data_IF_658424170473
#
_entry.id   IF_658424170473
#
_cell.length_a   1.000
_cell.length_b   1.000
_cell.length_c   1.000
_cell.angle_alpha   90.00
_cell.angle_beta   90.00
_cell.angle_gamma   90.00
#
_symmetry.space_group_name_H-M   'P 1'
#
loop_
_entity.id
_entity.type
_entity.pdbx_description
1 polymer ?
#
# COMPACT_ATOMS: atom_id res chain seq x y z
N UNK A 1 -6.30 -12.82 59.74
CA UNK A 1 -5.08 -12.15 58.94
C UNK A 1 -5.58 -11.95 56.82
N UNK A 2 -6.96 -12.09 57.21
CA UNK A 2 -7.50 -11.65 55.87
C UNK A 2 -7.59 -10.39 55.33
N UNK A 3 -8.17 -9.48 56.10
CA UNK A 3 -7.95 -8.19 56.17
C UNK A 3 -6.80 -7.34 55.53
N UNK A 4 -5.57 -7.93 56.00
CA UNK A 4 -5.12 -7.11 55.74
C UNK A 4 -3.86 -7.57 54.41
N UNK A 5 -4.21 -8.42 53.49
CA UNK A 5 -3.77 -9.30 52.33
C UNK A 5 -4.44 -8.75 51.09
N UNK A 6 -6.29 -8.45 51.96
CA UNK A 6 -6.57 -7.41 51.17
C UNK A 6 -6.59 -6.16 50.71
N UNK A 7 -6.17 -4.88 52.01
CA UNK A 7 -5.68 -3.90 51.91
C UNK A 7 -4.20 -4.09 50.79
N UNK A 8 -3.47 -4.87 51.03
CA UNK A 8 -1.95 -4.92 50.50
C UNK A 8 -1.98 -4.98 48.93
N UNK A 9 -3.35 -5.97 48.67
CA UNK A 9 -3.84 -6.22 47.42
C UNK A 9 -4.42 -5.03 46.55
N UNK A 10 -4.77 -4.36 47.51
CA UNK A 10 -5.79 -2.99 46.92
C UNK A 10 -4.55 -1.86 46.64
N UNK A 11 -3.35 -2.14 47.53
CA UNK A 11 -2.06 -1.23 47.08
C UNK A 11 -1.70 -1.62 46.31
N UNK A 12 -1.37 -2.58 46.20
CA UNK A 12 -0.88 -3.05 44.33
C UNK A 12 -1.25 -2.59 42.95
N UNK A 13 -2.60 -2.88 43.17
CA UNK A 13 -3.98 -2.63 42.10
C UNK A 13 -3.61 -0.71 41.85
N UNK A 14 -3.98 -0.28 43.08
CA UNK A 14 -3.50 1.04 43.27
C UNK A 14 -2.47 1.79 42.25
N UNK A 15 -1.18 0.73 42.72
CA UNK A 15 0.57 1.19 42.43
C UNK A 15 0.25 0.80 40.98
N UNK A 16 -0.08 -0.24 40.53
CA UNK A 16 0.19 -0.91 38.93
C UNK A 16 -0.70 0.35 38.06
N UNK A 17 -1.99 0.90 38.86
CA UNK A 17 -2.40 1.30 37.60
C UNK A 17 -2.05 3.23 38.19
N UNK A 18 -1.13 3.49 38.77
CA UNK A 18 -0.45 4.60 38.90
C UNK A 18 -1.39 5.86 39.09
N UNK A 19 -2.32 5.36 40.16
CA UNK A 19 -3.12 6.01 40.64
C UNK A 19 -4.23 6.60 39.82
N UNK A 20 -4.61 5.90 38.58
CA UNK A 20 -5.36 6.48 37.68
C UNK A 20 -7.06 6.02 38.30
N UNK A 21 -7.02 5.08 38.69
CA UNK A 21 -8.10 4.35 39.52
C UNK A 21 -8.84 4.97 40.54
N UNK A 22 -9.89 5.73 40.89
CA UNK A 22 -11.00 5.74 42.12
C UNK A 22 -10.80 4.66 43.08
N UNK A 23 -10.94 4.59 44.73
CA UNK A 23 -10.71 4.13 45.51
C UNK A 23 -11.94 3.05 45.23
N UNK A 24 -13.50 3.29 44.83
CA UNK A 24 -14.03 2.55 44.66
C UNK A 24 -13.85 1.59 43.39
N UNK A 25 -13.43 1.87 42.62
CA UNK A 25 -13.13 1.32 41.49
C UNK A 25 -12.07 0.30 41.19
N UNK A 26 -11.32 0.31 41.94
CA UNK A 26 -10.00 -0.59 42.88
C UNK A 26 -10.36 -1.76 43.80
N UNK A 27 -11.57 -1.20 43.95
CA UNK A 27 -12.14 -2.32 44.89
C UNK A 27 -13.07 -3.21 44.06
N UNK A 28 -14.02 -2.31 43.40
CA UNK A 28 -14.80 -2.87 42.22
C UNK A 28 -13.85 -3.94 41.37
N UNK A 29 -12.93 -3.59 40.77
CA UNK A 29 -11.80 -4.35 39.88
C UNK A 29 -11.03 -5.70 40.75
N UNK A 30 -11.07 -5.85 42.10
CA UNK A 30 -10.52 -6.79 42.83
C UNK A 30 -11.79 -7.61 43.12
N UNK A 31 -13.12 -7.26 43.36
CA UNK A 31 -14.25 -7.99 43.38
C UNK A 31 -14.68 -8.80 42.06
N UNK A 32 -14.51 -7.91 40.84
CA UNK A 32 -14.78 -8.61 39.39
C UNK A 32 -13.85 -9.69 39.10
N UNK A 33 -12.64 -9.86 39.08
CA UNK A 33 -11.59 -10.38 38.70
C UNK A 33 -11.15 -11.26 39.90
N UNK A 34 -11.48 -11.47 41.13
CA UNK A 34 -11.61 -12.73 42.00
C UNK A 34 -11.95 -13.94 41.66
N UNK A 35 -10.79 -15.57 41.56
CA UNK A 35 -10.84 -16.44 41.43
C UNK A 35 -12.44 -16.92 41.58
N UNK A 36 -13.30 -16.92 41.63
CA UNK A 36 -14.82 -17.74 41.62
C UNK A 36 -15.07 -19.34 41.28
N UNK A 37 -13.90 -19.94 41.23
CA UNK A 37 -14.24 -20.91 40.64
C UNK A 37 -13.52 -22.78 41.62
N UNK A 38 -14.43 -23.62 41.52
CA UNK A 38 -14.20 -24.79 42.84
C UNK A 38 -15.20 -24.09 43.93
N UNK A 39 -14.00 -24.30 44.68
CA UNK A 39 -14.33 -24.42 46.38
C UNK A 39 -15.08 -22.52 46.33
N UNK A 40 -14.46 -21.80 45.92
CA UNK A 40 -14.66 -20.60 45.90
C UNK A 40 -15.84 -19.53 45.04
N UNK A 41 -16.24 -21.06 44.33
CA UNK A 41 -18.18 -20.35 44.27
C UNK A 41 -19.07 -20.16 45.52
N UNK A 42 -18.75 -21.20 46.67
CA UNK A 42 -19.56 -20.78 47.44
C UNK A 42 -19.58 -18.97 48.30
N UNK A 43 -20.57 -18.51 47.85
CA UNK A 43 -20.36 -16.96 48.11
C UNK A 43 -20.86 -16.46 49.60
N UNK A 44 -21.48 -17.34 50.01
CA UNK A 44 -22.45 -17.35 51.82
C UNK A 44 -20.31 -17.50 52.41
N UNK A 45 -19.22 -18.40 52.09
CA UNK A 45 -18.10 -19.06 52.61
C UNK A 45 -16.87 -18.20 52.44
N UNK A 46 -17.12 -17.87 50.99
CA UNK A 46 -16.01 -16.84 50.45
C UNK A 46 -16.04 -15.59 49.79
N UNK A 47 -16.97 -14.81 50.31
CA UNK A 47 -17.43 -13.68 49.62
C UNK A 47 -17.58 -13.44 48.33
N UNK A 48 -16.92 -12.82 47.85
CA UNK A 48 -16.59 -12.32 46.57
C UNK A 48 -15.33 -13.49 45.86
N UNK A 49 -14.81 -14.31 46.47
CA UNK A 49 -14.19 -15.34 45.76
C UNK A 49 -12.49 -14.99 46.20
N UNK A 50 -11.18 -15.66 45.74
CA UNK A 50 -10.12 -15.80 46.00
C UNK A 50 -9.37 -14.76 45.32
N UNK A 51 -8.89 -13.26 46.24
CA UNK A 51 -8.38 -12.72 45.39
C UNK A 51 -7.25 -12.84 44.46
N UNK A 52 -7.11 -12.40 43.08
CA UNK A 52 -6.30 -12.80 41.88
C UNK A 52 -5.81 -11.27 41.59
N UNK A 53 -4.75 -11.03 41.88
CA UNK A 53 -3.87 -9.77 41.22
C UNK A 53 -3.69 -10.24 39.97
N UNK A 54 -2.85 -11.12 39.44
CA UNK A 54 -2.70 -11.53 38.42
C UNK A 54 -3.71 -10.97 37.30
N UNK A 55 -4.81 -11.55 37.45
CA UNK A 55 -6.61 -11.29 36.69
C UNK A 55 -6.85 -9.38 37.10
N UNK A 56 -6.53 -9.21 38.38
CA UNK A 56 -6.25 -7.72 38.89
C UNK A 56 -6.21 -6.77 38.14
N UNK A 57 -4.60 -7.02 37.51
CA UNK A 57 -3.94 -6.41 36.48
C UNK A 57 -3.63 -6.40 35.19
N UNK A 58 -4.19 -7.39 34.50
CA UNK A 58 -4.65 -7.81 33.18
C UNK A 58 -6.27 -7.18 32.70
N UNK A 59 -6.03 -6.43 31.55
CA UNK A 59 -7.47 -6.45 30.97
C UNK A 59 -8.21 -7.70 31.33
N UNK A 60 -9.86 -6.67 31.11
CA UNK A 60 -11.10 -8.04 31.79
C UNK A 60 -11.88 -7.27 30.35
N UNK A 61 -12.33 -8.43 29.95
CA UNK A 61 -13.32 -8.52 28.52
C UNK A 61 -12.07 -7.64 27.32
N UNK A 62 -12.86 -6.79 26.67
CA UNK A 62 -12.56 -6.04 25.37
C UNK A 62 -11.89 -4.94 25.60
N UNK A 63 -10.83 -4.65 24.88
CA UNK A 63 -10.43 -3.21 25.00
C UNK A 63 -10.37 -2.45 24.25
N UNK A 64 -10.95 -1.15 24.33
CA UNK A 64 -10.97 0.01 23.29
C UNK A 64 -10.36 1.31 23.53
N UNK A 65 -10.42 1.98 22.30
CA UNK A 65 -9.98 3.07 22.39
C UNK A 65 -11.24 4.62 22.58
N UNK A 66 -11.11 5.39 23.09
CA UNK A 66 -11.46 6.67 23.83
C UNK A 66 -11.25 7.65 22.48
N UNK A 67 -12.45 8.22 21.80
CA UNK A 67 -12.19 9.47 21.10
C UNK A 67 -12.73 10.24 21.81
N UNK A 68 -13.25 10.50 23.53
CA UNK A 68 -13.73 11.80 24.00
C UNK A 68 -12.99 12.16 24.92
N UNK A 69 -13.02 13.20 25.46
CA UNK A 69 -12.40 13.51 26.86
C UNK A 69 -13.17 13.18 28.32
N UNK A 70 -13.91 12.05 28.13
CA UNK A 70 -14.60 11.55 29.70
C UNK A 70 -14.97 9.94 28.83
N UNK A 71 -14.87 8.98 30.14
CA UNK A 71 -15.31 7.88 29.48
C UNK A 71 -16.37 7.00 29.58
N UNK A 72 -17.34 8.08 29.57
CA UNK A 72 -18.80 8.08 28.99
C UNK A 72 -19.37 8.81 27.58
N UNK A 73 -18.18 8.84 26.92
CA UNK A 73 -17.57 9.24 25.29
C UNK A 73 -18.44 7.88 24.56
N UNK A 74 -17.57 8.08 23.34
CA UNK A 74 -17.75 7.65 22.28
C UNK A 74 -16.21 6.69 22.35
N UNK A 75 -16.48 5.04 22.37
CA UNK A 75 -15.64 3.99 22.29
C UNK A 75 -15.28 3.25 20.89
N UNK A 76 -14.22 2.82 20.73
CA UNK A 76 -14.08 2.15 19.73
C UNK A 76 -13.11 0.94 20.30
N UNK A 77 -13.37 -0.29 19.68
CA UNK A 77 -12.81 -1.55 19.74
C UNK A 77 -11.43 -1.28 19.42
N UNK A 78 -10.45 -1.80 19.77
CA UNK A 78 -9.31 -1.97 19.77
C UNK A 78 -8.59 -2.67 18.73
N UNK A 79 -9.44 -4.19 18.39
CA UNK A 79 -8.89 -4.87 17.52
C UNK A 79 -9.21 -4.50 16.12
N UNK A 80 -10.00 -3.54 15.82
CA UNK A 80 -10.31 -2.54 15.00
C UNK A 80 -9.60 -1.55 14.16
N UNK A 81 -8.63 -0.98 15.48
CA UNK A 81 -8.01 0.29 15.22
C UNK A 81 -6.93 -0.01 14.38
N UNK A 82 -6.22 0.67 13.47
CA UNK A 82 -5.29 0.37 12.96
C UNK A 82 -5.13 2.09 11.80
N UNK A 83 -3.80 1.87 11.62
CA UNK A 83 -3.39 2.62 10.74
C UNK A 83 -2.57 1.57 9.48
N UNK A 84 -3.12 1.62 8.20
CA UNK A 84 -3.10 0.73 7.02
C UNK A 84 -2.04 1.53 6.14
N UNK A 85 -0.78 1.19 5.59
CA UNK A 85 -0.52 1.85 4.24
C UNK A 85 -0.82 0.69 3.30
N UNK A 86 -1.00 0.85 1.98
CA UNK A 86 -0.83 0.22 0.84
C UNK A 86 -0.24 0.50 -0.15
N UNK A 87 0.73 1.51 0.08
CA UNK A 87 1.19 2.45 -1.05
C UNK A 87 2.49 2.59 -0.31
N UNK A 88 3.90 1.87 -1.74
CA UNK A 88 5.19 1.85 -1.15
C UNK A 88 5.50 3.49 -1.04
N UNK A 89 5.04 4.42 -1.52
CA UNK A 89 4.90 5.85 -1.32
C UNK A 89 5.33 6.64 -0.92
N UNK A 90 4.81 6.38 0.81
CA UNK A 90 5.24 6.72 2.08
C UNK A 90 6.35 6.24 2.40
N UNK A 91 7.42 4.92 2.07
CA UNK A 91 8.14 4.36 2.80
C UNK A 91 8.09 4.19 4.50
N UNK A 92 8.99 4.94 5.30
CA UNK A 92 9.06 4.55 6.70
C UNK A 92 8.64 5.57 7.09
N UNK A 93 7.90 6.69 6.48
CA UNK A 93 7.17 7.79 7.33
C UNK A 93 6.26 7.57 8.56
N UNK A 94 5.19 7.10 8.30
CA UNK A 94 4.04 6.62 9.34
C UNK A 94 5.23 5.66 10.36
N UNK A 95 6.02 5.05 10.08
CA UNK A 95 6.37 4.27 11.33
C UNK A 95 7.51 4.59 12.09
N UNK A 96 8.26 5.93 11.28
CA UNK A 96 9.07 6.58 12.29
C UNK A 96 8.35 7.49 12.98
N UNK A 97 7.61 8.17 12.24
CA UNK A 97 6.54 9.30 13.10
C UNK A 97 5.58 9.13 14.23
N UNK A 98 5.43 7.65 14.29
CA UNK A 98 4.55 6.85 15.23
C UNK A 98 5.75 6.19 16.61
N UNK A 99 6.72 6.31 15.61
CA UNK A 99 7.87 4.95 16.64
C UNK A 99 7.80 6.21 18.29
N UNK A 100 7.94 5.21 19.41
CA UNK A 100 8.14 5.94 20.24
C UNK A 100 6.71 6.02 21.04
N UNK A 101 5.79 6.71 20.30
CA UNK A 101 4.13 7.16 20.85
C UNK A 101 3.49 6.32 21.55
N UNK A 102 2.72 6.43 22.64
CA UNK A 102 2.01 6.08 23.63
C UNK A 102 0.59 5.76 23.45
N UNK A 103 -0.13 5.18 23.52
CA UNK A 103 -1.58 5.11 23.45
C UNK A 103 -2.63 4.20 25.03
N UNK A 104 -3.39 4.53 25.22
CA UNK A 104 -4.14 4.14 26.36
C UNK A 104 -5.18 3.39 25.95
N UNK A 105 -5.71 1.89 26.43
CA UNK A 105 -6.92 1.91 26.07
C UNK A 105 -7.38 0.88 27.38
N UNK A 106 -8.68 1.19 27.12
CA UNK A 106 -9.32 0.87 28.11
C UNK A 106 -10.25 -0.49 28.23
N UNK A 107 -10.51 -1.34 29.41
CA UNK A 107 -10.76 -2.36 29.28
C UNK A 107 -12.84 -1.96 29.86
N UNK A 108 -13.53 -3.40 29.74
CA UNK A 108 -14.54 -3.21 30.29
C UNK A 108 -15.11 -2.65 31.85
N UNK A 109 -14.13 -2.53 33.00
CA UNK A 109 -13.97 -2.21 34.05
C UNK A 109 -13.13 -0.91 33.53
N UNK A 110 -13.08 0.05 32.47
CA UNK A 110 -12.77 1.30 32.30
C UNK A 110 -11.53 1.77 33.15
N UNK A 111 -10.32 0.41 33.20
CA UNK A 111 -9.28 0.93 33.85
C UNK A 111 -8.23 1.25 32.52
N UNK A 112 -7.10 1.87 32.57
CA UNK A 112 -5.91 1.68 31.10
C UNK A 112 -5.19 1.01 31.39
N UNK A 113 -4.66 0.63 29.95
CA UNK A 113 -4.30 0.10 29.49
C UNK A 113 -3.05 0.35 28.15
N UNK A 114 -1.64 0.74 28.45
CA UNK A 114 -0.37 1.42 28.10
C UNK A 114 -0.75 0.69 26.60
N UNK A 115 -0.23 0.78 25.65
CA UNK A 115 0.10 0.24 24.26
C UNK A 115 1.11 0.85 23.49
N UNK A 116 1.70 0.32 22.50
CA UNK A 116 2.57 1.58 21.50
C UNK A 116 1.82 1.49 20.34
N UNK A 117 1.54 2.94 19.63
CA UNK A 117 1.11 3.37 18.86
C UNK A 117 1.54 2.39 17.15
N UNK A 118 2.97 2.13 17.22
CA UNK A 118 3.54 1.40 16.04
C UNK A 118 2.74 0.32 16.07
N UNK A 119 2.48 -0.14 17.09
CA UNK A 119 1.76 -1.80 16.73
C UNK A 119 0.56 -1.85 16.03
N UNK A 120 -0.26 -0.76 16.22
CA UNK A 120 -1.09 -0.26 15.46
C UNK A 120 -0.88 0.07 14.03
N UNK A 121 0.00 -0.03 13.60
CA UNK A 121 0.61 0.30 12.41
C UNK A 121 0.47 -0.71 11.27
N UNK A 122 -0.15 -0.70 10.21
CA UNK A 122 0.04 -1.97 9.24
C UNK A 122 1.15 -1.46 7.59
N UNK A 123 2.17 -2.39 7.50
CA UNK A 123 2.87 -1.71 6.11
C UNK A 123 2.71 -2.60 5.33
N UNK A 124 2.63 -2.18 4.18
CA UNK A 124 2.75 -2.82 3.23
C UNK A 124 4.23 -3.43 2.52
N UNK A 125 5.13 -3.63 3.28
CA UNK A 125 6.35 -4.66 3.25
C UNK A 125 6.13 -5.85 3.57
N UNK A 126 5.01 -6.21 4.78
CA UNK A 126 4.77 -7.40 5.38
C UNK A 126 3.81 -7.76 4.36
N UNK A 127 3.43 -7.45 2.93
CA UNK A 127 2.49 -8.04 1.99
C UNK A 127 3.17 -8.37 0.91
N UNK A 128 4.34 -7.60 0.85
CA UNK A 128 5.02 -7.96 -0.62
C UNK A 128 6.24 -8.81 -0.57
N UNK A 129 6.21 -9.74 -1.71
CA UNK A 129 7.30 -10.34 -2.03
C UNK A 129 7.90 -9.42 -2.85
N UNK A 130 9.47 -9.11 -2.17
CA UNK A 130 10.39 -8.81 -3.35
C UNK A 130 10.42 -9.74 -4.82
N UNK A 131 9.91 -9.14 -6.05
CA UNK A 131 9.77 -10.55 -6.90
C UNK A 131 10.55 -9.76 -8.11
N UNK A 132 11.43 -8.79 -7.51
CA UNK A 132 12.12 -7.87 -8.57
C UNK A 132 12.86 -9.11 -9.36
N UNK A 133 13.35 -8.80 -10.79
CA UNK A 133 14.01 -9.66 -11.37
C UNK A 133 13.39 -10.83 -11.86
N UNK A 134 12.28 -11.16 -10.94
CA UNK A 134 11.57 -12.52 -11.36
C UNK A 134 10.11 -12.38 -11.81
N UNK A 135 9.07 -10.96 -12.31
CA UNK A 135 8.71 -10.96 -12.77
C UNK A 135 8.40 -11.20 -14.41
N UNK A 136 9.60 -12.02 -14.43
CA UNK A 136 9.54 -12.25 -16.05
C UNK A 136 9.54 -13.92 -16.41
N UNK A 137 10.01 -14.25 -14.76
CA UNK A 137 9.86 -15.24 -15.32
C UNK A 137 8.28 -16.20 -15.52
N UNK A 138 7.41 -15.58 -14.54
CA UNK A 138 5.59 -16.43 -14.16
C UNK A 138 5.12 -16.02 -15.38
N UNK A 139 5.53 -14.65 -16.47
CA UNK A 139 4.63 -14.24 -17.27
C UNK A 139 4.40 -15.45 -18.62
N UNK A 140 3.74 -16.22 -18.73
CA UNK A 140 3.01 -17.05 -20.20
C UNK A 140 3.53 -15.59 -20.88
N UNK A 141 3.72 -16.39 -22.22
CA UNK A 141 4.11 -15.48 -23.50
C UNK A 141 3.09 -15.20 -23.63
N UNK A 142 2.12 -14.03 -23.54
CA UNK A 142 0.71 -13.55 -24.02
C UNK A 142 0.47 -14.24 -25.58
N UNK A 143 -0.46 -14.69 -25.64
CA UNK A 143 -1.01 -14.88 -26.79
C UNK A 143 -1.22 -13.61 -27.45
N UNK A 144 -1.21 -13.06 -28.41
CA UNK A 144 -0.89 -12.22 -28.89
C UNK A 144 -2.04 -12.90 -30.37
N UNK A 145 -2.75 -12.22 -30.74
CA UNK A 145 -3.71 -12.60 -32.06
C UNK A 145 -4.03 -11.13 -32.58
N UNK A 146 -3.25 -10.54 -33.69
CA UNK A 146 -2.78 -9.48 -33.72
C UNK A 146 -4.26 -9.77 -35.31
N UNK A 147 -4.85 -9.25 -35.75
CA UNK A 147 -5.45 -8.99 -36.98
C UNK A 147 -5.43 -7.61 -37.40
N UNK A 148 -6.25 -7.60 -38.62
CA UNK A 148 -6.25 -6.21 -39.25
C UNK A 148 -6.62 -4.85 -38.26
N UNK A 149 -7.77 -5.61 -37.86
CA UNK A 149 -9.12 -5.00 -37.00
C UNK A 149 -8.97 -4.50 -36.09
N UNK A 150 -8.37 -5.66 -34.82
CA UNK A 150 -8.35 -6.14 -33.35
C UNK A 150 -6.86 -6.50 -32.57
N UNK A 151 -6.66 -6.12 -31.71
CA UNK A 151 -5.68 -7.08 -30.92
C UNK A 151 -5.87 -7.34 -29.83
N UNK A 152 -6.33 -8.60 -29.83
CA UNK A 152 -6.05 -9.96 -28.47
C UNK A 152 -5.23 -9.61 -27.95
N UNK A 153 -4.73 -9.68 -26.66
CA UNK A 153 -3.42 -10.13 -26.04
C UNK A 153 -4.36 -10.41 -24.45
N UNK A 154 -3.61 -11.81 -24.07
CA UNK A 154 -4.65 -12.35 -23.06
C UNK A 154 -3.29 -12.90 -22.75
N UNK A 155 -3.12 -12.50 -21.38
CA UNK A 155 -2.16 -12.86 -20.38
C UNK A 155 -2.73 -14.15 -19.24
N UNK A 156 -2.70 -15.35 -19.02
CA UNK A 156 -3.42 -15.99 -17.99
C UNK A 156 -2.54 -16.42 -16.93
N UNK A 157 -2.17 -15.63 -16.09
CA UNK A 157 -1.61 -15.95 -14.54
C UNK A 157 -1.90 -17.24 -13.76
N UNK A 158 -1.61 -18.21 -13.97
CA UNK A 158 -2.16 -19.75 -13.73
C UNK A 158 -1.03 -19.50 -12.39
N UNK A 159 -1.66 -19.36 -11.11
CA UNK A 159 -0.98 -19.44 -10.07
C UNK A 159 -0.50 -21.05 -9.80
N UNK A 160 1.02 -21.29 -10.60
CA UNK A 160 1.39 -22.51 -10.55
C UNK A 160 1.97 -22.63 -9.34
N UNK A 161 1.99 -23.21 -8.17
CA UNK A 161 2.52 -23.75 -7.35
C UNK A 161 3.98 -23.74 -7.38
N UNK A 162 4.99 -22.87 -7.36
CA UNK A 162 6.43 -23.06 -7.50
C UNK A 162 7.19 -23.85 -6.60
N UNK A 163 7.15 -25.28 -7.01
CA UNK A 163 8.03 -26.15 -6.21
C UNK A 163 9.33 -26.43 -7.36
N UNK A 164 10.39 -26.09 -7.07
CA UNK A 164 11.64 -26.13 -7.81
C UNK A 164 12.12 -24.72 -8.33
N UNK A 165 12.41 -24.00 -7.79
CA UNK A 165 13.53 -23.12 -8.52
C UNK A 165 14.70 -23.18 -7.22
N UNK A 166 16.27 -23.25 -7.42
CA UNK A 166 16.99 -22.87 -6.94
C UNK A 166 17.60 -21.74 -6.26
N UNK A 167 16.93 -21.19 -5.03
CA UNK A 167 16.88 -19.75 -5.02
C UNK A 167 17.29 -19.99 -3.07
N UNK A 168 18.09 -19.72 -3.01
CA UNK A 168 19.12 -20.43 -1.71
C UNK A 168 18.63 -18.41 -0.75
N UNK A 169 17.84 -18.35 -0.14
CA UNK A 169 16.95 -17.23 0.65
C UNK A 169 15.98 -16.40 0.41
N UNK A 170 14.31 -17.63 -0.19
CA UNK A 170 13.42 -17.07 -0.11
C UNK A 170 12.63 -17.88 0.95
N UNK A 171 11.66 -16.96 1.80
CA UNK A 171 10.33 -17.06 2.03
C UNK A 171 9.55 -17.11 1.20
N UNK A 172 9.07 -18.04 0.46
CA UNK A 172 7.68 -17.75 -0.70
C UNK A 172 6.61 -17.56 0.29
N UNK A 173 5.78 -16.56 0.50
CA UNK A 173 4.75 -16.52 0.71
C UNK A 173 4.04 -16.47 -0.41
N UNK A 174 2.48 -17.20 -0.34
CA UNK A 174 1.67 -17.68 -1.20
C UNK A 174 0.98 -16.35 -1.55
N UNK A 175 1.38 -15.24 -2.62
CA UNK A 175 0.06 -14.76 -3.14
C UNK A 175 -0.66 -14.85 -4.32
N UNK A 176 -1.91 -15.31 -3.60
CA UNK A 176 -3.01 -16.31 -4.51
C UNK A 176 -3.28 -14.36 -5.45
N UNK A 177 -3.03 -14.87 -6.36
CA UNK A 177 -3.45 -13.58 -7.31
C UNK A 177 -4.40 -14.50 -8.67
N UNK A 178 -5.73 -15.23 -8.37
CA UNK A 178 -5.76 -15.66 -9.57
C UNK A 178 -6.60 -14.55 -9.89
N UNK A 179 -5.83 -13.84 -10.93
CA UNK A 179 -6.46 -13.10 -12.30
C UNK A 179 -6.48 -13.39 -13.41
N UNK A 180 -7.08 -13.55 -14.27
CA UNK A 180 -7.02 -13.59 -15.72
C UNK A 180 -7.02 -11.99 -16.14
N UNK A 181 -5.99 -11.61 -16.67
CA UNK A 181 -5.33 -10.62 -17.39
C UNK A 181 -5.84 -10.80 -18.57
N UNK A 182 -6.43 -9.39 -19.26
CA UNK A 182 -6.60 -9.67 -20.88
C UNK A 182 -7.11 -8.26 -21.26
N UNK A 183 -6.08 -7.75 -22.68
CA UNK A 183 -6.36 -6.36 -23.07
C UNK A 183 -6.95 -6.97 -24.61
N UNK A 184 -7.87 -6.00 -25.03
CA UNK A 184 -8.66 -6.10 -26.25
C UNK A 184 -8.62 -4.38 -26.75
N UNK A 185 -7.64 -4.60 -28.22
CA UNK A 185 -7.94 -3.35 -29.23
C UNK A 185 -8.90 -3.22 -29.99
N UNK A 186 -9.54 -2.29 -30.75
CA UNK A 186 -10.23 -2.41 -31.65
C UNK A 186 -10.05 -1.12 -32.53
N UNK A 187 -9.77 -1.29 -33.20
CA UNK A 187 -8.91 -0.52 -34.35
C UNK A 187 -9.82 -0.11 -35.45
N UNK A 188 -11.38 -0.10 -35.69
CA UNK A 188 -11.86 0.17 -36.57
C UNK A 188 -12.85 1.82 -35.91
N UNK A 189 -12.31 2.81 -36.63
CA UNK A 189 -12.26 4.04 -36.60
C UNK A 189 -11.90 5.15 -35.31
N UNK A 190 -12.30 4.81 -34.43
CA UNK A 190 -12.10 5.08 -32.83
C UNK A 190 -10.98 3.39 -32.26
N UNK A 191 -10.05 4.44 -31.95
CA UNK A 191 -9.27 2.84 -31.34
C UNK A 191 -9.58 2.67 -29.81
N UNK A 192 -10.35 1.97 -29.39
CA UNK A 192 -11.05 1.87 -28.19
C UNK A 192 -10.30 0.64 -27.62
N UNK A 193 -9.98 0.59 -26.42
CA UNK A 193 -9.67 -0.76 -25.37
C UNK A 193 -10.27 -0.74 -24.37
N UNK A 194 -10.38 -2.17 -24.00
CA UNK A 194 -11.06 -2.57 -22.36
C UNK A 194 -9.46 -3.63 -21.94
N UNK A 195 -8.96 -3.49 -20.46
CA UNK A 195 -8.39 -4.17 -20.33
C UNK A 195 -8.88 -4.53 -18.68
N UNK A 196 -8.48 -5.86 -18.56
CA UNK A 196 -8.99 -6.40 -17.22
C UNK A 196 -7.64 -6.72 -16.30
N UNK A 197 -7.24 -7.00 -15.17
CA UNK A 197 -6.52 -7.04 -14.25
C UNK A 197 -5.21 -6.81 -14.57
N UNK A 198 -5.04 -5.40 -15.42
CA UNK A 198 -3.75 -4.79 -15.95
C UNK A 198 -4.30 -3.57 -15.65
N UNK A 199 -3.21 -2.19 -15.53
CA UNK A 199 -3.98 -1.28 -16.17
C UNK A 199 -3.60 -0.30 -16.76
N UNK A 200 -4.97 0.56 -17.08
CA UNK A 200 -5.08 0.95 -18.92
C UNK A 200 -4.03 1.39 -19.64
N UNK A 201 -2.89 1.07 -19.20
CA UNK A 201 -1.75 2.16 -20.37
C UNK A 201 -1.54 1.81 -21.24
N UNK A 202 -1.89 1.10 -21.65
CA UNK A 202 -1.35 0.26 -23.11
C UNK A 202 -1.31 1.46 -24.68
N UNK A 203 -2.00 2.31 -24.69
CA UNK A 203 -2.39 3.17 -25.55
C UNK A 203 -2.01 4.59 -24.91
N UNK A 204 -1.07 4.94 -23.83
CA UNK A 204 -0.67 6.12 -23.18
C UNK A 204 0.63 6.26 -22.83
N UNK A 205 0.88 7.43 -23.02
CA UNK A 205 2.14 7.66 -22.53
C UNK A 205 3.46 6.85 -23.57
N UNK A 206 4.12 6.66 -22.71
CA UNK A 206 4.86 5.77 -23.69
C UNK A 206 4.14 4.71 -24.52
N UNK A 207 3.76 3.76 -24.69
CA UNK A 207 2.75 2.93 -24.92
C UNK A 207 2.84 3.00 -26.04
N UNK A 208 2.30 4.44 -26.72
CA UNK A 208 1.67 4.85 -27.71
C UNK A 208 2.90 4.23 -28.49
N UNK A 209 4.08 4.17 -28.67
CA UNK A 209 4.83 3.58 -29.27
C UNK A 209 5.16 1.76 -29.31
N UNK A 210 4.72 1.40 -30.64
CA UNK A 210 4.52 0.33 -30.79
C UNK A 210 5.81 -0.79 -30.64
N UNK A 211 6.57 -0.17 -30.50
CA UNK A 211 8.19 -1.32 -29.60
C UNK A 211 8.08 -1.31 -28.34
N UNK A 212 7.53 -0.03 -27.95
CA UNK A 212 7.86 -0.30 -26.51
C UNK A 212 5.95 -1.14 -25.93
N UNK A 213 4.96 -0.48 -26.58
CA UNK A 213 3.48 -1.32 -26.55
C UNK A 213 3.54 -2.50 -25.20
N UNK A 214 4.53 -3.57 -26.27
CA UNK A 214 4.54 -4.63 -26.21
C UNK A 214 5.26 -5.39 -24.91
N UNK A 215 6.11 -4.42 -24.46
CA UNK A 215 6.84 -4.84 -22.63
C UNK A 215 6.64 -4.40 -22.29
N UNK A 216 6.05 -5.84 -21.68
CA UNK A 216 5.06 -5.78 -20.29
C UNK A 216 6.29 -5.46 -19.11
N UNK A 217 7.59 -5.67 -19.34
CA UNK A 217 8.65 -5.31 -18.07
C UNK A 217 8.39 -3.54 -17.77
N UNK A 218 8.31 -2.87 -18.83
CA UNK A 218 7.75 -1.61 -19.20
C UNK A 218 6.83 -1.09 -18.43
N UNK A 219 5.74 -2.32 -18.00
CA UNK A 219 4.49 -0.78 -17.76
C UNK A 219 4.58 -0.78 -15.99
N UNK A 220 5.56 -1.89 -15.27
CA UNK A 220 5.17 -1.50 -13.60
C UNK A 220 6.72 0.22 -13.62
N UNK A 221 7.30 0.05 -14.31
CA UNK A 221 7.81 1.31 -14.18
C UNK A 221 7.53 2.22 -15.05
N UNK A 222 7.13 2.73 -16.21
CA UNK A 222 6.91 3.86 -16.95
C UNK A 222 5.16 4.27 -17.44
N UNK A 223 4.28 3.14 -16.47
CA UNK A 223 3.38 4.12 -16.78
C UNK A 223 2.91 4.92 -15.54
N UNK A 224 1.63 5.56 -15.85
CA UNK A 224 1.11 6.36 -14.80
C UNK A 224 1.18 5.75 -13.89
N UNK A 225 2.03 6.20 -12.49
CA UNK A 225 1.90 5.73 -11.24
C UNK A 225 0.20 5.66 -10.54
N UNK A 226 -0.77 6.68 -10.83
CA UNK A 226 -1.86 6.29 -10.22
C UNK A 226 -3.17 5.54 -10.65
N UNK A 227 -2.61 4.82 -11.87
CA UNK A 227 -3.02 3.35 -12.46
C UNK A 227 -3.33 2.54 -11.96
N UNK A 228 -1.82 1.99 -11.09
CA UNK A 228 -2.17 0.80 -9.99
C UNK A 228 -2.57 0.89 -8.93
N UNK A 229 -3.50 1.57 -8.36
CA UNK A 229 -4.88 1.98 -7.99
C UNK A 229 -5.75 1.28 -8.44
N UNK A 230 -6.09 1.37 -9.42
CA UNK A 230 -7.08 0.83 -10.01
C UNK A 230 -6.92 -0.80 -10.47
N UNK A 231 -5.49 -0.86 -10.67
CA UNK A 231 -5.20 -2.29 -11.38
C UNK A 231 -5.71 -3.42 -11.14
N UNK A 232 -6.54 -4.12 -10.68
CA UNK A 232 -7.07 -5.13 -10.43
C UNK A 232 -8.33 -5.21 -10.62
N UNK A 233 -8.74 -4.00 -11.39
CA UNK A 233 -10.01 -4.32 -11.85
C UNK A 233 -10.41 -3.92 -13.27
N UNK A 234 -10.80 -3.36 -14.22
CA UNK A 234 -11.48 -2.91 -15.76
C UNK A 234 -11.25 -1.65 -15.89
N UNK A 235 -10.38 -1.67 -17.00
CA UNK A 235 -10.06 -0.44 -17.77
C UNK A 235 -10.90 -0.22 -19.05
N UNK A 236 -11.39 1.16 -19.63
CA UNK A 236 -11.97 1.16 -20.86
C UNK A 236 -11.02 2.56 -21.36
N UNK A 237 -11.18 2.77 -22.49
CA UNK A 237 -10.37 4.05 -22.71
C UNK A 237 -10.49 3.89 -24.20
N UNK A 238 -10.15 5.51 -24.82
CA UNK A 238 -10.39 5.42 -26.52
C UNK A 238 -9.73 6.56 -26.76
N UNK A 239 -8.99 6.23 -27.96
CA UNK A 239 -7.76 7.42 -28.93
C UNK A 239 -8.94 8.19 -29.84
N UNK A 240 -9.05 8.96 -30.05
CA UNK A 240 -9.86 10.29 -30.77
C UNK A 240 -8.56 10.69 -31.20
N UNK A 241 -8.91 10.76 -33.19
CA UNK A 241 -7.95 11.66 -33.91
C UNK A 241 -8.28 12.71 -34.17
N UNK A 242 -8.27 14.03 -32.97
CA UNK A 242 -8.60 15.38 -33.35
C UNK A 242 -8.39 16.12 -34.31
N UNK A 243 -7.02 16.36 -34.90
CA UNK A 243 -6.60 17.08 -35.77
C UNK A 243 -5.63 16.65 -36.52
N UNK A 244 -4.79 16.63 -37.79
CA UNK A 244 -3.76 16.42 -38.25
C UNK A 244 -3.04 15.85 -37.45
N UNK A 245 -2.36 16.56 -36.49
CA UNK A 245 -1.08 16.37 -35.46
C UNK A 245 -1.62 16.73 -34.00
N UNK A 246 -2.73 15.88 -33.79
CA UNK A 246 -3.39 15.65 -32.60
C UNK A 246 -4.23 14.55 -32.00
N UNK A 247 -4.05 14.09 -31.45
CA UNK A 247 -4.96 12.54 -31.25
C UNK A 247 -4.81 13.06 -29.07
N UNK A 248 -6.16 12.75 -29.23
CA UNK A 248 -6.91 13.14 -27.77
C UNK A 248 -7.00 11.45 -27.47
N UNK A 249 -6.46 10.78 -26.12
CA UNK A 249 -6.94 9.47 -25.84
C UNK A 249 -7.72 9.76 -24.16
N UNK A 250 -8.51 9.44 -24.28
CA UNK A 250 -9.42 9.17 -22.35
C UNK A 250 -8.91 7.68 -21.83
N UNK A 251 -9.26 7.79 -20.61
CA UNK A 251 -9.11 6.29 -19.71
C UNK A 251 -10.18 6.77 -18.67
N UNK A 252 -10.83 5.58 -18.13
CA UNK A 252 -11.62 5.50 -17.23
C UNK A 252 -11.22 3.87 -16.61
N UNK A 253 -10.49 3.64 -15.36
CA UNK A 253 -10.46 2.34 -14.60
C UNK A 253 -11.02 2.36 -13.40
N UNK A 254 -11.27 1.10 -13.23
CA UNK A 254 -11.84 1.12 -11.91
C UNK A 254 -11.72 0.05 -11.20
N UNK A 255 -11.36 -0.44 -10.10
CA UNK A 255 -10.79 -1.76 -9.64
C UNK A 255 -10.36 -1.42 -8.04
N UNK A 256 -9.68 -2.69 -7.54
CA UNK A 256 -8.77 -2.83 -6.08
C UNK A 256 -7.64 -1.97 -6.25
N UNK A 257 -6.79 -1.65 -5.39
CA UNK A 257 -5.19 -1.18 -5.11
C UNK A 257 -4.74 -2.53 -5.58
N UNK A 258 -3.48 -2.82 -6.55
CA UNK A 258 -2.57 -3.67 -6.78
C UNK A 258 -1.90 -3.87 -5.27
N UNK A 259 -1.57 -2.85 -4.47
CA UNK A 259 -0.63 -2.99 -3.47
C UNK A 259 -1.92 -3.99 -2.39
N UNK A 260 -2.64 -4.28 -2.42
CA UNK A 260 -3.49 -4.66 -1.09
C UNK A 260 -3.57 -6.35 -1.38
N UNK A 261 -2.85 -6.89 -0.60
CA UNK A 261 -2.60 -8.25 -0.89
C UNK A 261 -4.01 -9.05 0.21
N UNK A 262 -3.91 -8.43 1.46
CA UNK A 262 -5.12 -8.77 2.36
C UNK A 262 -5.48 -7.44 2.94
N UNK A 263 -7.22 -8.53 3.26
CA UNK A 263 -8.23 -7.70 3.71
C UNK A 263 -8.22 -7.79 5.38
N UNK A 264 -7.01 -7.12 6.35
CA UNK A 264 -7.34 -7.24 7.35
C UNK A 264 -7.97 -6.65 8.33
N UNK A 265 -8.53 -6.00 7.32
CA UNK A 265 -9.46 -4.87 8.40
C UNK A 265 -10.94 -5.02 7.45
N UNK A 266 -11.23 -6.06 6.39
CA UNK A 266 -12.49 -6.39 6.26
C UNK A 266 -13.44 -5.05 5.28
N UNK A 267 -12.41 -4.25 4.71
CA UNK A 267 -12.75 -3.26 3.70
C UNK A 267 -12.16 -3.22 2.21
N UNK A 268 -12.96 -3.25 1.44
CA UNK A 268 -12.02 -4.10 0.15
C UNK A 268 -11.90 -2.11 -0.80
N UNK A 269 -10.67 -1.22 -0.12
CA UNK A 269 -9.97 -0.46 -0.82
C UNK A 269 -10.36 0.28 -2.50
N UNK A 270 -11.43 0.29 -3.07
CA UNK A 270 -11.73 0.78 -4.21
C UNK A 270 -11.81 1.56 -4.93
N UNK A 271 -10.99 1.73 -5.86
CA UNK A 271 -10.37 2.74 -6.41
C UNK A 271 -11.06 3.94 -8.20
N UNK A 272 -11.40 4.56 -8.59
CA UNK A 272 -11.40 5.11 -9.75
C UNK A 272 -10.16 6.14 -10.53
N UNK A 273 -9.83 5.94 -10.96
CA UNK A 273 -8.61 6.53 -11.73
C UNK A 273 -10.24 6.99 -13.48
N UNK A 274 -9.72 8.66 -13.63
CA UNK A 274 -9.92 9.11 -15.22
C UNK A 274 -9.04 9.93 -15.43
N UNK A 275 -8.80 9.99 -16.37
CA UNK A 275 -7.45 10.58 -17.17
C UNK A 275 -7.94 10.91 -18.43
N UNK A 276 -7.23 12.01 -19.21
CA UNK A 276 -6.73 12.08 -20.50
C UNK A 276 -5.87 12.45 -20.78
N UNK A 277 -5.49 12.20 -21.77
CA UNK A 277 -3.80 12.45 -22.69
C UNK A 277 -4.06 12.99 -24.21
N UNK A 278 -3.43 14.19 -24.30
CA UNK A 278 -3.13 14.83 -25.36
C UNK A 278 -1.38 14.31 -25.89
N UNK A 279 -2.15 13.73 -27.12
CA UNK A 279 -0.71 12.84 -27.70
C UNK A 279 -0.62 13.98 -29.23
N UNK A 280 -0.03 14.70 -28.76
CA UNK A 280 0.88 15.40 -30.79
C UNK A 280 1.91 14.50 -31.27
N UNK A 281 1.77 14.59 -32.48
CA UNK A 281 2.31 13.65 -33.54
C UNK A 281 3.74 13.78 -34.09
N UNK A 282 4.40 15.25 -33.70
CA UNK A 282 5.54 16.07 -34.16
C UNK A 282 6.82 16.22 -33.12
N UNK A 283 6.58 14.63 -32.83
CA UNK A 283 7.76 14.64 -31.94
C UNK A 283 7.81 15.65 -30.40
N UNK A 284 7.01 15.65 -30.35
CA UNK A 284 6.72 16.06 -28.59
C UNK A 284 6.14 15.86 -27.80
N UNK A 285 6.35 15.40 -26.32
CA UNK A 285 6.26 15.00 -25.60
C UNK A 285 4.37 14.75 -25.65
N UNK A 286 3.84 13.42 -24.86
CA UNK A 286 2.24 13.45 -24.34
C UNK A 286 2.20 14.42 -23.00
N UNK A 287 1.26 14.64 -22.75
CA UNK A 287 0.81 15.25 -21.53
C UNK A 287 -0.36 14.62 -21.30
N UNK A 288 -0.71 14.27 -19.71
CA UNK A 288 -1.66 13.66 -18.89
C UNK A 288 -2.30 14.39 -18.14
N UNK A 289 -3.13 14.58 -18.07
CA UNK A 289 -3.98 15.38 -16.86
C UNK A 289 -5.37 14.03 -16.43
N UNK A 290 -5.35 13.70 -15.01
CA UNK A 290 -5.99 12.99 -14.30
C UNK A 290 -6.72 13.22 -12.85
N UNK A 291 -7.27 12.19 -12.25
CA UNK A 291 -7.96 12.64 -11.36
C UNK A 291 -8.26 11.15 -10.73
N UNK A 292 -7.61 10.87 -9.10
CA UNK A 292 -7.97 8.98 -8.69
C UNK A 292 -8.42 9.48 -7.38
N UNK A 293 -9.95 9.05 -7.66
CA UNK A 293 -10.39 8.74 -6.25
C UNK A 293 -10.30 7.52 -5.98
N UNK A 294 -9.87 7.60 -4.52
CA UNK A 294 -10.33 6.40 -3.49
C UNK A 294 -11.17 6.24 -2.34
N UNK A 295 -12.10 5.39 -2.38
CA UNK A 295 -13.04 5.44 -1.25
C UNK A 295 -12.88 5.62 0.21
N UNK A 296 -11.85 5.00 0.74
CA UNK A 296 -11.36 5.09 2.50
C UNK A 296 -10.16 5.24 2.45
N UNK A 297 -8.83 5.70 1.32
CA UNK A 297 -7.95 6.11 1.58
C UNK A 297 -7.65 7.41 0.68
N UNK A 298 -5.91 7.78 1.05
CA UNK A 298 -5.42 8.78 0.41
C UNK A 298 -4.02 8.34 -0.13
N UNK A 299 -4.18 7.76 -1.12
CA UNK A 299 -2.68 7.37 -1.40
C UNK A 299 -2.24 6.04 -1.13
N UNK A 300 -3.08 5.18 -0.58
CA UNK A 300 -3.41 3.88 0.15
C UNK A 300 -2.92 4.43 1.32
N UNK A 301 -3.10 5.26 2.28
CA UNK A 301 -3.11 5.40 3.59
C UNK A 301 -4.51 5.31 3.31
N UNK A 302 -4.99 4.90 4.90
CA UNK A 302 -6.34 4.48 5.49
C UNK A 302 -6.01 4.39 7.03
N UNK A 303 -6.76 4.82 7.34
CA UNK A 303 -6.95 4.48 8.90
C UNK A 303 -8.38 3.84 9.53
N UNK A 304 -9.08 2.57 10.53
CA UNK A 304 -9.68 2.00 10.43
C UNK A 304 -9.44 2.55 12.01
N UNK A 305 -10.95 1.97 12.68
CA UNK A 305 -11.38 1.96 13.96
C UNK A 305 -11.46 3.23 14.34
N UNK A 306 -10.17 3.54 15.43
CA UNK A 306 -10.08 4.55 16.60
C UNK A 306 -9.62 6.19 15.25
N UNK A 307 -8.58 5.27 14.21
CA UNK A 307 -8.17 5.96 13.33
C UNK A 307 -8.37 6.40 12.17
N UNK A 308 -10.43 5.90 12.27
CA UNK A 308 -11.10 6.27 11.15
C UNK A 308 -11.25 7.84 10.12
N UNK A 309 -11.89 8.06 9.30
CA UNK A 309 -12.05 9.35 8.90
C UNK A 309 -11.20 10.32 8.03
N UNK A 310 -10.05 9.91 7.64
CA UNK A 310 -9.20 10.68 6.59
C UNK A 310 -9.08 10.07 5.06
N UNK A 311 -10.32 9.09 4.82
CA UNK A 311 -10.40 8.91 3.67
C UNK A 311 -11.23 9.17 2.47
N UNK A 312 -11.40 8.77 0.70
CA UNK A 312 -12.14 9.28 0.03
C UNK A 312 -11.63 10.72 -0.59
N UNK A 313 -10.15 11.03 -0.90
CA UNK A 313 -9.85 12.35 -1.15
C UNK A 313 -9.64 12.12 -2.64
N UNK A 314 -10.21 12.98 -3.52
CA UNK A 314 -9.88 13.15 -4.81
C UNK A 314 -8.35 13.33 -5.13
N UNK A 315 -7.01 12.90 -5.71
CA UNK A 315 -6.02 12.93 -5.70
C UNK A 315 -5.71 13.49 -7.40
N UNK A 316 -5.43 14.95 -7.71
CA UNK A 316 -5.36 15.05 -8.71
C UNK A 316 -4.08 15.12 -9.62
N UNK A 317 -3.75 15.20 -10.29
CA UNK A 317 -2.35 14.52 -11.00
C UNK A 317 -2.28 14.77 -12.68
N UNK A 318 -0.61 15.29 -13.12
CA UNK A 318 -0.22 15.91 -14.11
C UNK A 318 0.71 14.51 -14.89
N UNK A 319 1.07 14.19 -15.83
CA UNK A 319 1.83 13.35 -16.13
C UNK A 319 2.62 13.92 -17.66
N UNK A 320 3.75 14.06 -18.08
CA UNK A 320 4.83 14.23 -19.16
C UNK A 320 5.35 12.96 -19.65
N UNK A 321 5.47 12.48 -20.88
CA UNK A 321 5.92 11.33 -21.54
C UNK A 321 6.50 11.56 -22.89
N UNK A 322 7.55 10.76 -23.17
CA UNK A 322 7.86 10.73 -24.69
C UNK A 322 8.96 9.39 -25.40
N UNK A 323 8.54 9.07 -26.38
CA UNK A 323 9.42 8.00 -26.87
C UNK A 323 9.94 8.46 -28.37
N UNK A 324 11.17 8.46 -28.29
CA UNK A 324 12.16 9.18 -29.68
C UNK A 324 12.65 8.15 -30.44
N UNK A 325 12.97 8.44 -31.56
CA UNK A 325 14.32 6.93 -32.21
C UNK A 325 15.63 7.90 -32.29
N UNK A 326 16.64 7.24 -31.44
CA UNK A 326 17.72 8.17 -31.18
C UNK A 326 18.47 6.80 -31.35
N UNK A 327 20.21 6.89 -31.90
CA UNK A 327 21.28 5.95 -31.66
C UNK A 327 20.81 4.77 -32.78
N UNK A 328 19.68 4.95 -33.65
CA UNK A 328 19.40 3.18 -33.72
C UNK A 328 18.66 2.99 -32.88
N UNK A 329 17.88 3.13 -31.95
CA UNK A 329 17.50 2.28 -30.42
C UNK A 329 16.11 3.47 -30.14
N UNK A 330 15.32 3.43 -29.38
CA UNK A 330 13.92 4.07 -28.65
C UNK A 330 14.74 4.64 -27.40
N UNK A 331 15.02 6.29 -26.85
CA UNK A 331 14.46 6.91 -26.26
C UNK A 331 13.53 6.97 -25.46
N UNK A 332 13.08 6.95 -24.33
CA UNK A 332 11.79 7.11 -23.80
C UNK A 332 12.17 7.42 -22.54
N UNK A 333 11.13 8.57 -21.90
CA UNK A 333 11.11 8.96 -20.41
C UNK A 333 9.64 9.65 -19.98
N UNK A 334 9.38 8.97 -18.95
CA UNK A 334 7.82 9.78 -18.22
C UNK A 334 8.73 10.73 -16.96
N UNK A 335 7.52 11.38 -16.61
CA UNK A 335 7.81 12.09 -15.58
C UNK A 335 6.38 12.36 -15.08
N UNK A 336 5.84 12.56 -13.87
CA UNK A 336 4.36 12.40 -12.55
C UNK A 336 4.62 13.22 -11.61
N UNK A 337 3.46 14.34 -11.59
CA UNK A 337 3.38 14.89 -10.51
C UNK A 337 2.06 14.70 -9.65
N UNK A 338 1.19 14.97 -8.60
CA UNK A 338 0.15 14.37 -7.86
C UNK A 338 -0.20 15.46 -6.75
N UNK A 339 -1.05 15.97 -6.89
CA UNK A 339 -1.56 16.46 -5.46
C UNK A 339 -2.79 16.11 -4.72
N UNK A 340 -3.40 15.63 -3.85
CA UNK A 340 -3.85 15.16 -2.85
C UNK A 340 -4.00 16.06 -1.81
N UNK A 341 -5.77 16.54 -1.94
CA UNK A 341 -6.15 17.97 -0.85
C UNK A 341 -6.30 17.16 0.38
N UNK A 342 -5.35 18.17 1.37
CA UNK A 342 -5.63 17.63 2.63
C UNK A 342 -7.12 17.36 3.44
N UNK A 343 -7.46 16.87 4.70
CA UNK A 343 -8.37 16.33 5.16
C UNK A 343 -8.30 17.16 6.95
N UNK A 344 -9.17 17.32 7.40
CA UNK A 344 -9.31 17.36 8.75
C UNK A 344 -10.57 17.03 9.32
N UNK A 345 -10.69 15.87 10.35
CA UNK A 345 -11.55 15.29 11.10
C UNK A 345 -11.11 15.31 12.63
N UNK A 346 -12.51 15.86 13.30
CA UNK A 346 -12.83 15.81 14.59
C UNK A 346 -12.84 14.67 15.34
N UNK A 347 -13.43 13.49 14.58
CA UNK A 347 -14.19 12.44 15.16
C UNK A 347 -13.29 11.44 15.56
N UNK A 348 -12.06 11.33 15.12
CA UNK A 348 -11.15 10.48 15.37
C UNK A 348 -9.54 10.50 15.41
N UNK A 349 -8.51 9.80 16.06
CA UNK A 349 -7.47 10.03 16.10
C UNK A 349 -6.63 10.45 15.26
N UNK A 350 -7.01 10.38 14.05
CA UNK A 350 -6.06 11.08 12.77
C UNK A 350 -6.88 12.61 12.67
N UNK A 351 -6.59 13.64 13.29
CA UNK A 351 -6.78 15.27 13.23
C UNK A 351 -6.60 15.49 12.05
N UNK A 352 -5.65 15.49 11.72
CA UNK A 352 -5.65 16.19 10.13
C UNK A 352 -4.50 15.28 9.46
N UNK A 353 -4.46 15.41 7.60
CA UNK A 353 -3.28 15.17 7.15
C UNK A 353 -3.65 16.64 6.23
N UNK A 354 -1.98 17.26 5.99
CA UNK A 354 -1.73 18.51 5.11
C UNK A 354 -2.42 17.75 3.45
N UNK A 355 -1.81 18.95 2.54
CA UNK A 355 -1.68 18.03 0.91
C UNK A 355 -0.55 17.45 0.98
N UNK A 356 -0.80 16.44 0.26
CA UNK A 356 0.32 15.26 -0.13
C UNK A 356 0.88 15.51 -1.73
N UNK A 357 1.64 16.01 -1.76
CA UNK A 357 2.52 16.44 -2.86
C UNK A 357 3.52 14.45 -3.43
N UNK A 358 3.44 14.22 -4.71
CA UNK A 358 3.94 12.71 -5.05
C UNK A 358 4.10 13.19 -6.48
N UNK A 359 5.22 12.43 -6.33
CA UNK A 359 6.34 12.22 -8.00
C UNK A 359 6.71 11.03 -7.89
N UNK A 360 6.63 10.36 -9.05
CA UNK A 360 7.22 9.40 -9.86
C UNK A 360 7.84 9.89 -10.94
N UNK A 361 9.20 9.38 -11.65
CA UNK A 361 10.16 9.75 -13.03
C UNK A 361 10.37 8.07 -13.76
N UNK A 362 10.79 8.25 -14.71
CA UNK A 362 11.39 7.01 -15.37
C UNK A 362 11.81 7.64 -16.81
N UNK A 363 13.36 6.71 -17.15
CA UNK A 363 14.19 7.21 -18.38
C UNK A 363 14.77 5.66 -18.91
N UNK A 364 14.97 5.39 -20.22
CA UNK A 364 14.93 4.37 -20.67
C UNK A 364 15.64 4.04 -22.12
N UNK A 365 16.32 3.12 -22.68
CA UNK A 365 17.07 3.23 -23.79
C UNK A 365 16.49 1.89 -24.47
N UNK A 366 15.79 1.08 -25.26
CA UNK A 366 15.78 0.37 -25.92
C UNK A 366 16.25 -0.18 -27.01
N UNK A 367 17.63 -1.04 -27.48
CA UNK A 367 18.16 -1.12 -28.48
C UNK A 367 17.85 -2.53 -29.10
N UNK A 368 17.01 -2.80 -30.27
CA UNK A 368 17.33 -3.92 -30.90
C UNK A 368 18.35 -4.24 -32.18
N UNK A 369 18.58 -5.54 -32.42
CA UNK A 369 19.90 -6.21 -33.18
C UNK A 369 21.16 -5.79 -32.49
N UNK A 370 21.02 -5.77 -31.69
CA UNK A 370 22.69 -5.10 -31.84
C UNK A 370 24.14 -6.29 -31.76
N UNK A 371 23.49 -7.55 -31.50
CA UNK A 371 24.72 -8.68 -31.91
C UNK A 371 24.41 -9.29 -32.87
N UNK A 372 22.47 -9.78 -33.00
CA UNK A 372 22.23 -10.38 -33.83
C UNK A 372 20.68 -10.16 -33.95
N UNK A 373 20.34 -10.65 -35.47
CA UNK A 373 18.62 -10.13 -35.65
C UNK A 373 17.27 -10.32 -35.11
N UNK A 374 17.80 -10.60 -33.70
CA UNK A 374 16.62 -11.63 -32.64
C UNK A 374 17.08 -10.98 -31.60
N UNK A 375 18.21 -9.99 -30.95
CA UNK A 375 18.37 -9.61 -29.37
C UNK A 375 17.95 -8.16 -29.43
N UNK A 376 17.95 -7.68 -28.18
CA UNK A 376 17.19 -6.71 -27.63
C UNK A 376 18.23 -6.35 -26.07
N UNK A 377 18.68 -5.11 -25.84
CA UNK A 377 19.08 -4.36 -24.76
C UNK A 377 18.37 -3.65 -24.62
N UNK A 378 17.92 -3.30 -23.11
CA UNK A 378 16.87 -2.27 -22.77
C UNK A 378 17.82 -2.17 -21.18
N UNK A 379 18.23 -0.14 -21.39
CA UNK A 379 18.86 0.27 -19.99
C UNK A 379 17.65 1.03 -19.35
N UNK A 380 17.39 0.82 -18.11
CA UNK A 380 16.66 2.19 -17.60
C UNK A 380 16.73 2.09 -16.17
N UNK A 381 16.26 3.63 -15.76
CA UNK A 381 16.59 4.13 -14.34
C UNK A 381 15.13 4.59 -14.23
N UNK A 382 14.35 4.31 -12.44
CA UNK A 382 13.17 4.72 -12.59
C UNK A 382 13.09 5.36 -11.32
N UNK A 383 12.34 5.83 -10.87
CA UNK A 383 11.74 6.26 -9.41
C UNK A 383 10.30 5.68 -8.97
N UNK A 384 9.84 4.88 -8.55
CA UNK A 384 8.69 4.61 -8.25
C UNK A 384 8.34 5.93 -7.59
N UNK A 385 6.69 5.83 -7.46
CA UNK A 385 6.19 6.96 -7.23
C UNK A 385 6.50 7.54 -5.39
N UNK A 386 6.92 8.27 -4.91
CA UNK A 386 7.60 9.51 -3.52
C UNK A 386 6.25 9.76 -3.38
N UNK A 387 5.88 10.26 -1.52
CA UNK A 387 5.41 10.97 -1.38
C UNK A 387 6.60 12.40 -1.20
N UNK A 388 6.42 13.21 -1.52
CA UNK A 388 7.50 14.54 -1.22
C UNK A 388 7.06 15.36 -0.59
N UNK A 389 5.65 16.28 -0.11
CA UNK A 389 5.33 16.67 0.99
C UNK A 389 4.22 16.07 2.01
N UNK A 390 3.57 16.32 3.12
CA UNK A 390 2.61 16.09 3.57
C UNK A 390 2.55 16.12 5.30
N UNK A 391 2.39 16.51 5.88
CA UNK A 391 2.12 15.99 7.36
C UNK A 391 0.84 15.30 7.93
N UNK A 392 0.67 14.63 8.66
CA UNK A 392 -0.15 14.03 9.09
C UNK A 392 -0.30 14.43 11.05
N UNK A 393 -1.22 15.38 11.64
CA UNK A 393 -1.74 14.76 12.65
C UNK A 393 -2.43 14.31 13.62
N UNK A 394 -1.59 13.48 14.47
CA UNK A 394 -2.86 12.64 15.89
C UNK A 394 -2.83 13.34 17.07
N UNK A 395 -3.68 12.72 17.90
CA UNK A 395 -4.40 13.32 18.91
C UNK A 395 -5.17 11.65 19.30
N UNK A 396 -4.06 11.38 20.44
CA UNK A 396 -4.08 9.92 20.65
C UNK A 396 -4.39 9.86 22.48
N UNK A 397 -5.52 9.31 23.23
CA UNK A 397 -5.46 9.08 24.77
C UNK A 397 -4.36 8.59 25.29
N UNK A 398 -3.55 9.35 26.41
CA UNK A 398 -2.07 9.09 27.01
C UNK A 398 -2.55 8.83 28.84
N UNK A 399 -3.41 9.20 28.88
CA UNK A 399 -3.86 9.45 30.44
C UNK A 399 -5.19 9.54 31.12
N UNK A 400 -5.73 8.67 32.18
CA UNK A 400 -6.88 8.98 32.95
C UNK A 400 -6.77 9.61 33.97
N UNK A 401 -7.17 10.35 34.67
CA UNK A 401 -7.33 10.77 35.93
C UNK A 401 -8.81 10.01 36.52
N UNK A 402 -8.13 10.26 38.11
CA UNK A 402 -9.05 9.39 39.11
C UNK A 402 -10.86 9.74 39.04
N UNK A 403 -10.90 10.80 38.26
CA UNK A 403 -12.39 12.00 38.28
C UNK A 403 -12.86 11.59 36.92
N UNK A 404 -12.35 10.37 35.89
CA UNK A 404 -12.45 9.69 34.70
C UNK A 404 -12.63 10.39 33.43
N UNK A 405 -11.71 11.61 33.40
CA UNK A 405 -11.19 12.38 32.65
C UNK A 405 -9.88 11.42 31.46
N UNK A 406 -10.23 12.01 30.67
CA UNK A 406 -9.12 11.31 29.73
C UNK A 406 -8.14 12.55 29.12
N UNK A 407 -6.76 12.50 29.49
CA UNK A 407 -6.04 13.18 28.61
C UNK A 407 -5.44 12.70 27.00
N UNK A 408 -5.67 14.00 26.05
CA UNK A 408 -4.83 13.76 25.08
C UNK A 408 -3.37 14.30 24.67
N UNK A 409 -2.41 13.76 23.94
CA UNK A 409 -1.06 14.25 23.33
C UNK A 409 -1.88 14.44 21.78
N UNK A 410 -1.28 15.62 21.35
CA UNK A 410 -1.19 15.56 20.02
C UNK A 410 0.11 15.91 19.60
N UNK A 411 0.34 15.18 18.22
CA UNK A 411 1.40 15.10 17.78
C UNK A 411 1.53 15.21 15.99
N UNK A 412 2.40 15.77 15.31
CA UNK A 412 2.34 15.82 13.93
C UNK A 412 3.74 15.46 13.48
N UNK A 413 3.95 14.56 12.51
CA UNK A 413 5.04 14.22 11.75
C UNK A 413 4.89 13.96 10.01
N UNK A 414 5.81 14.19 9.32
CA UNK A 414 6.20 14.09 8.00
C UNK A 414 5.75 12.89 7.50
N UNK A 415 4.90 12.98 6.20
CA UNK A 415 4.53 11.81 5.44
C UNK A 415 5.55 11.52 4.63
N UNK A 416 6.55 12.56 4.53
CA UNK A 416 7.34 12.10 3.45
C UNK A 416 8.67 11.47 4.04
N UNK A 417 8.71 9.98 2.95
CA UNK A 417 9.73 8.97 3.54
C UNK A 417 11.48 9.34 3.55
N UNK A 418 11.66 8.78 4.45
CA UNK A 418 13.50 9.12 4.77
C UNK A 418 14.58 9.25 3.63
N UNK A 419 14.17 8.05 2.37
CA UNK A 419 15.10 7.77 1.46
C UNK A 419 14.42 8.09 -0.27
N UNK A 420 15.08 7.52 -0.71
CA UNK A 420 14.19 8.49 -2.18
C UNK A 420 14.72 6.85 -3.34
N UNK A 421 14.13 5.67 -3.22
CA UNK A 421 14.13 4.66 -3.95
C UNK A 421 14.44 4.89 -5.56
N UNK A 422 15.75 5.02 -6.47
CA UNK A 422 15.96 4.94 -7.58
C UNK A 422 16.32 3.42 -7.66
N UNK A 423 16.07 2.69 -8.93
CA UNK A 423 15.95 1.56 -9.62
C UNK A 423 16.72 1.96 -10.74
N UNK A 424 17.97 1.47 -11.24
CA UNK A 424 18.81 0.95 -12.49
C UNK A 424 18.65 -0.18 -13.25
N UNK A 425 18.46 -0.25 -14.04
CA UNK A 425 18.11 -1.80 -14.78
C UNK A 425 18.88 -2.01 -15.88
N UNK A 426 19.77 -3.09 -16.32
CA UNK A 426 20.15 -3.48 -17.69
C UNK A 426 19.56 -4.86 -17.92
N UNK A 427 19.25 -4.89 -18.55
CA UNK A 427 18.38 -6.32 -19.56
C UNK A 427 18.51 -6.59 -20.80
N UNK A 428 19.43 -8.06 -20.89
CA UNK A 428 19.90 -8.31 -22.57
C UNK A 428 18.94 -9.37 -22.52
N UNK A 429 17.86 -9.32 -23.81
CA UNK A 429 17.22 -10.30 -24.27
C UNK A 429 17.61 -11.00 -25.80
N UNK A 430 17.95 -12.49 -25.69
CA UNK A 430 18.18 -12.92 -27.15
C UNK A 430 17.47 -14.59 -27.31
N UNK A 431 17.06 -14.49 -28.74
CA UNK A 431 15.88 -15.75 -28.95
C UNK A 431 16.84 -16.06 -30.39
N UNK A 432 17.68 -17.26 -30.26
CA UNK A 432 18.25 -18.29 -31.22
C UNK A 432 17.01 -20.04 -31.42
N UNK A 433 16.47 -19.79 -32.41
CA UNK A 433 15.94 -20.49 -32.42
C UNK A 433 13.94 -20.96 -31.99
N UNK A 434 14.28 -21.84 -31.40
CA UNK A 434 13.09 -21.81 -30.25
C UNK A 434 13.69 -21.67 -28.83
N UNK A 435 14.49 -21.05 -28.54
CA UNK A 435 14.99 -20.45 -27.64
C UNK A 435 15.40 -19.64 -26.96
N UNK A 436 14.95 -18.82 -25.83
CA UNK A 436 15.17 -17.35 -25.39
C UNK A 436 15.73 -17.37 -24.54
N UNK A 437 16.49 -16.64 -24.39
CA UNK A 437 17.76 -16.34 -23.34
C UNK A 437 17.37 -14.86 -22.74
N UNK A 438 17.47 -14.41 -21.64
CA UNK A 438 17.32 -13.25 -20.90
C UNK A 438 18.32 -13.03 -19.74
N UNK A 439 18.91 -12.11 -19.62
CA UNK A 439 19.88 -11.63 -18.15
C UNK A 439 19.35 -10.13 -17.88
N UNK A 440 19.05 -10.36 -16.49
CA UNK A 440 19.29 -8.71 -16.24
C UNK A 440 19.79 -8.53 -15.06
N UNK A 441 20.66 -7.22 -15.03
CA UNK A 441 20.98 -7.22 -13.91
C UNK A 441 20.49 -5.24 -13.56
N UNK A 442 20.01 -5.78 -12.19
CA UNK A 442 19.37 -4.18 -11.39
C UNK A 442 20.25 -3.72 -10.45
N UNK A 443 20.19 -2.74 -9.88
CA UNK A 443 20.52 -2.33 -8.66
C UNK A 443 19.80 -1.01 -7.65
N UNK A 444 19.30 -0.94 -6.55
CA UNK A 444 18.09 -0.04 -6.05
C UNK A 444 19.21 0.74 -4.68
N UNK A 445 18.78 1.45 -4.95
CA UNK A 445 19.26 2.38 -3.84
C UNK A 445 18.12 3.21 -3.21
N UNK A 446 18.43 3.36 -1.44
CA UNK A 446 17.19 3.08 -0.46
C UNK A 446 15.86 2.62 -1.06
N UNK A 447 15.96 1.12 -1.03
CA UNK A 447 14.59 0.32 -1.73
C UNK A 447 13.23 0.86 -0.32
N UNK A 448 12.44 0.84 -1.47
CA UNK A 448 11.16 1.30 -0.55
C UNK A 448 11.30 2.81 -0.32
N UNK A 449 11.71 4.10 -0.55
CA UNK A 449 12.37 5.18 -0.09
C UNK A 449 12.67 4.91 1.31
N UNK A 450 13.55 4.27 1.78
CA UNK A 450 13.97 4.02 3.31
C UNK A 450 15.83 4.03 3.09
N UNK A 451 16.05 5.19 3.83
CA UNK A 451 17.39 5.80 3.60
C UNK A 451 18.41 4.34 4.64
N UNK A 452 17.61 3.66 5.46
CA UNK A 452 18.35 2.90 6.66
C UNK A 452 18.43 1.26 5.95
N UNK A 453 17.62 1.10 4.79
CA UNK A 453 17.74 0.18 3.78
C UNK A 453 18.90 -0.01 3.10
N UNK A 454 19.78 -1.24 2.96
CA UNK A 454 20.93 -1.83 2.13
C UNK A 454 20.57 -0.89 1.02
N UNK A 455 21.61 -0.49 0.02
CA UNK A 455 21.49 -0.35 -0.83
C UNK A 455 21.95 -2.17 -1.70
N UNK A 456 21.17 -2.40 -3.02
CA UNK A 456 21.25 -3.98 -3.20
C UNK A 456 21.81 -4.32 -4.87
N UNK A 457 22.25 -4.87 -4.93
CA UNK A 457 22.52 -5.85 -6.56
C UNK A 457 21.74 -6.67 -6.94
N UNK A 458 20.92 -7.36 -7.64
CA UNK A 458 20.13 -8.36 -8.20
C UNK A 458 20.37 -8.63 -9.70
N UNK A 459 21.10 -10.17 -10.13
CA UNK A 459 20.44 -10.78 -10.98
C UNK A 459 19.89 -11.87 -11.83
N UNK A 460 19.12 -11.82 -12.72
CA UNK A 460 18.34 -12.68 -13.10
C UNK A 460 18.36 -13.32 -14.34
N UNK A 461 18.08 -14.53 -14.41
CA UNK A 461 18.64 -15.12 -15.64
C UNK A 461 17.43 -16.13 -15.76
N UNK A 462 16.83 -15.44 -17.37
CA UNK A 462 15.17 -15.83 -18.05
C UNK A 462 15.60 -17.32 -19.01
N UNK A 463 15.32 -18.77 -19.06
CA UNK A 463 15.33 -19.23 -20.16
C UNK A 463 13.72 -19.34 -20.73
N UNK A 464 13.49 -19.17 -22.12
CA UNK A 464 12.00 -19.99 -22.55
C UNK A 464 12.33 -20.93 -23.81
N UNK A 465 11.32 -21.86 -23.76
CA UNK A 465 11.51 -22.59 -24.86
C UNK A 465 10.30 -22.70 -25.39
N UNK A 466 10.17 -22.61 -26.93
CA UNK A 466 9.02 -22.34 -28.01
C UNK A 466 8.95 -23.92 -28.06
N UNK A 467 7.73 -24.46 -28.01
CA UNK A 467 7.74 -25.78 -27.97
C UNK A 467 6.88 -25.91 -29.14
#
# INVERSE_FOLDING_TARGET
FAAPFVSGGLAVIADYFEGQLGSKEIVDRLFATANKNGVYSDKAIYGQGLMDLGAATAPVGQVSAMLTGTLSGAMVPALFTGIQLTSPSFGDAVSNGVANQTIIFFDELDAPFRGAVENLTTDYRNQIVNLDGYEHMYQSTPQIIDSPDNVLEMSNYKNQNLSYGLISSMHLLEAQQDSNQFFTYFNKGNNSFVSHGINGSWALGIFQDKDLRYKSQLRSQFSNPWLNFSAGGTSFGSVYKFQHNLDVAFLISSGRNRFQANEVFGESNSSTVAMIELQPKNNMPSIQFGVLKENDSNLGLSGSGAFNGNGGQMTSFVGISDSISLFGGKFFSSLYVGNSPGTSNNEGMINSITDIQSSAFGMGFLKQSIFNSGDELLLSIDQPMRTESGEMNLRVPVYRTKERSVLFNSFGFTLRPSGREVHSKARYTSSFKNIGLSLTLGYKSDPYHIKSMEDYWYTALGFSIKI
#
